data_IF_821471456443
#
_entry.id   IF_821471456443
#
_cell.length_a   1.000
_cell.length_b   1.000
_cell.length_c   1.000
_cell.angle_alpha   90.00
_cell.angle_beta   90.00
_cell.angle_gamma   90.00
#
_symmetry.space_group_name_H-M   'P 1'
#
loop_
_entity.id
_entity.type
_entity.pdbx_description
1 polymer ?
#
# COMPACT_ATOMS: atom_id res chain seq x y z
N UNK A 1 13.20 -6.99 -20.66
CA UNK A 1 12.82 -6.24 -18.80
C UNK A 1 12.08 -7.61 -18.33
N UNK A 2 12.27 -7.52 -16.99
CA UNK A 2 11.83 -8.94 -16.09
C UNK A 2 10.29 -8.02 -16.03
N UNK A 3 8.93 -8.97 -16.25
CA UNK A 3 8.00 -8.52 -15.75
C UNK A 3 7.48 -8.00 -14.55
N UNK A 4 6.94 -7.27 -14.04
CA UNK A 4 6.76 -6.91 -12.39
C UNK A 4 5.20 -7.96 -12.42
N UNK A 5 5.16 -7.94 -11.23
CA UNK A 5 4.44 -9.49 -10.67
C UNK A 5 3.68 -8.49 -9.74
N UNK A 6 2.28 -7.67 -10.18
CA UNK A 6 1.30 -7.27 -9.67
C UNK A 6 0.30 -7.78 -8.55
N UNK A 7 0.55 -7.31 -7.24
CA UNK A 7 -0.49 -8.13 -6.55
C UNK A 7 -1.05 -6.92 -5.32
N UNK A 8 -2.42 -7.97 -5.12
CA UNK A 8 -3.39 -7.18 -4.14
C UNK A 8 -3.53 -7.68 -2.71
N UNK A 9 -3.34 -7.09 -1.60
CA UNK A 9 -3.77 -7.79 -0.21
C UNK A 9 -4.69 -7.47 0.15
N UNK A 10 -5.38 -8.72 0.19
CA UNK A 10 -6.90 -8.74 1.38
C UNK A 10 -6.72 -9.27 2.58
N UNK A 11 -7.88 -8.42 3.69
CA UNK A 11 -7.22 -8.57 4.66
C UNK A 11 -6.21 -8.52 5.48
N UNK A 12 -5.11 -7.81 4.83
CA UNK A 12 -3.58 -7.62 5.09
C UNK A 12 -3.13 -7.62 6.45
N UNK A 13 -3.85 -7.14 7.63
CA UNK A 13 -4.02 -7.17 8.87
C UNK A 13 -2.43 -6.12 9.17
N UNK A 14 -1.56 -6.15 9.70
CA UNK A 14 -0.54 -5.40 9.86
C UNK A 14 0.20 -6.00 8.78
N UNK A 15 0.34 -6.47 8.02
CA UNK A 15 0.91 -6.71 6.41
C UNK A 15 2.13 -7.16 6.25
N UNK A 16 1.97 -8.11 7.08
CA UNK A 16 3.34 -9.15 7.63
C UNK A 16 3.47 -10.26 6.21
N UNK A 17 2.65 -10.74 5.65
CA UNK A 17 2.09 -11.48 4.50
C UNK A 17 2.47 -10.81 3.40
N UNK A 18 1.81 -9.29 3.16
CA UNK A 18 2.35 -8.45 1.73
C UNK A 18 3.74 -8.19 1.77
N UNK A 19 4.37 -7.68 3.22
CA UNK A 19 5.96 -7.22 3.20
C UNK A 19 6.84 -8.76 2.98
N UNK A 20 6.31 -9.94 2.96
CA UNK A 20 7.00 -11.12 3.07
C UNK A 20 6.95 -11.54 1.02
N UNK A 21 5.89 -10.80 0.19
CA UNK A 21 5.74 -10.87 -0.98
C UNK A 21 6.46 -9.91 -2.01
N UNK A 22 6.23 -8.57 -1.13
CA UNK A 22 7.37 -7.50 -1.27
C UNK A 22 9.05 -7.46 -1.16
N UNK A 23 9.30 -8.59 0.06
CA UNK A 23 10.70 -8.78 -0.44
C UNK A 23 11.33 -9.59 -1.30
N UNK A 24 10.02 -10.67 -1.93
CA UNK A 24 10.27 -11.88 -2.75
C UNK A 24 10.06 -10.79 -4.39
N UNK A 25 10.07 -9.80 -4.31
CA UNK A 25 10.10 -8.70 -5.35
C UNK A 25 8.78 -8.46 -6.48
N UNK A 26 7.92 -8.86 -5.51
CA UNK A 26 6.38 -8.57 -6.10
C UNK A 26 5.98 -7.01 -5.52
N UNK A 27 5.10 -6.57 -6.54
CA UNK A 27 4.75 -4.84 -6.72
C UNK A 27 3.44 -4.85 -5.38
N UNK A 28 3.40 -5.13 -4.36
CA UNK A 28 2.04 -4.81 -3.37
C UNK A 28 1.44 -3.08 -3.86
N UNK A 29 0.28 -3.54 -4.98
CA UNK A 29 -0.11 -1.84 -5.18
C UNK A 29 -0.77 -1.63 -4.41
N UNK A 30 -1.83 -2.41 -3.63
CA UNK A 30 -2.77 -2.34 -2.64
C UNK A 30 -2.76 -3.00 -1.52
N UNK A 31 -2.56 -2.83 -0.28
CA UNK A 31 -3.82 -3.21 0.71
C UNK A 31 -4.71 -3.01 1.10
N UNK A 32 -5.85 -3.92 1.50
CA UNK A 32 -7.23 -3.28 2.25
C UNK A 32 -7.38 -3.89 3.38
N UNK A 33 -7.63 -3.37 4.37
CA UNK A 33 -7.74 -4.06 5.75
C UNK A 33 -9.17 -3.35 6.57
N UNK A 34 -9.84 -3.94 6.89
CA UNK A 34 -10.92 -2.79 7.80
C UNK A 34 -10.55 -2.35 9.36
N UNK A 35 -9.35 -2.92 10.22
CA UNK A 35 -9.07 -2.77 11.35
C UNK A 35 -7.88 -0.89 11.22
N UNK A 36 -8.39 0.15 11.74
CA UNK A 36 -7.89 1.07 11.79
C UNK A 36 -6.45 0.88 11.95
N UNK A 37 -5.84 0.31 12.69
CA UNK A 37 -4.56 0.14 13.54
C UNK A 37 -3.61 -0.76 12.71
N UNK A 38 -4.08 -2.04 11.82
CA UNK A 38 -3.35 -2.54 10.87
C UNK A 38 -3.30 -1.33 9.75
N UNK A 39 -4.41 -0.62 9.33
CA UNK A 39 -4.36 -0.25 8.19
C UNK A 39 -2.70 1.41 8.60
N UNK A 40 -2.92 1.94 9.32
CA UNK A 40 -2.02 2.75 10.20
C UNK A 40 -0.62 2.25 9.86
N UNK A 41 -0.27 0.79 9.89
CA UNK A 41 1.15 0.13 10.39
C UNK A 41 1.28 -0.12 9.26
N UNK A 42 0.62 -0.51 8.23
CA UNK A 42 0.55 -0.39 7.11
C UNK A 42 0.98 0.86 5.98
N UNK A 43 0.38 1.88 6.43
CA UNK A 43 0.92 3.22 5.84
C UNK A 43 1.78 3.61 6.23
N UNK A 44 2.45 3.28 7.72
CA UNK A 44 3.68 3.73 7.95
C UNK A 44 4.85 3.29 7.78
N UNK A 45 4.90 1.91 6.89
CA UNK A 45 4.99 1.07 6.03
C UNK A 45 6.12 1.47 4.99
N UNK A 46 4.70 1.92 4.19
CA UNK A 46 4.83 2.63 3.09
C UNK A 46 5.90 3.85 2.92
N UNK A 47 5.33 4.52 4.09
CA UNK A 47 6.04 6.14 4.54
C UNK A 47 8.01 5.34 4.65
N UNK A 48 8.24 3.84 5.61
CA UNK A 48 9.47 3.94 5.67
C UNK A 48 10.32 3.12 4.22
N UNK A 49 9.42 2.60 3.82
CA UNK A 49 9.67 1.66 1.79
C UNK A 49 10.00 3.18 1.24
N UNK A 50 9.06 3.83 0.91
CA UNK A 50 9.30 5.06 -0.08
C UNK A 50 10.67 5.96 0.41
N UNK A 51 10.66 6.23 1.74
CA UNK A 51 11.77 7.16 2.03
C UNK A 51 13.49 6.38 2.36
N UNK A 52 13.29 5.35 2.47
CA UNK A 52 14.32 4.32 2.10
C UNK A 52 14.97 4.14 0.72
N UNK A 53 14.26 3.84 -0.38
CA UNK A 53 14.20 4.03 -2.03
C UNK A 53 15.09 5.24 -1.93
N UNK A 54 14.59 6.20 -1.70
CA UNK A 54 14.91 7.76 -2.11
C UNK A 54 15.99 8.18 -0.85
N UNK A 55 16.59 7.22 -0.02
CA UNK A 55 17.91 7.50 0.53
C UNK A 55 17.34 8.89 1.38
N UNK A 56 16.16 8.97 2.34
CA UNK A 56 15.98 9.97 3.39
C UNK A 56 15.63 9.45 4.39
N UNK A 57 15.77 8.29 4.84
CA UNK A 57 15.31 7.41 5.98
C UNK A 57 15.28 8.38 7.43
N UNK A 58 16.49 9.30 7.81
CA UNK A 58 16.18 10.39 8.63
C UNK A 58 14.97 11.24 8.72
N UNK A 59 14.37 11.27 7.60
CA UNK A 59 12.68 12.00 7.83
C UNK A 59 11.95 10.87 8.13
N UNK A 60 11.75 9.72 8.00
CA UNK A 60 11.28 8.72 8.50
C UNK A 60 11.39 8.47 10.21
N UNK A 61 12.94 8.50 10.73
CA UNK A 61 13.19 8.61 11.83
C UNK A 61 11.71 10.10 13.01
N UNK A 62 12.27 11.30 12.13
CA UNK A 62 11.27 12.31 12.58
C UNK A 62 9.78 11.98 12.70
N UNK A 63 9.62 11.33 11.63
CA UNK A 63 7.73 11.12 11.37
C UNK A 63 7.68 10.07 12.72
N UNK A 64 7.86 9.00 12.68
CA UNK A 64 7.48 7.95 14.05
C UNK A 64 7.92 8.67 15.17
N UNK A 65 8.70 9.77 15.55
CA UNK A 65 8.75 10.48 16.67
C UNK A 65 7.92 11.95 16.25
N UNK A 66 7.18 11.79 15.89
CA UNK A 66 5.86 13.21 15.42
C UNK A 66 6.70 14.58 14.93
N UNK A 67 7.65 14.33 15.22
CA UNK A 67 8.80 15.66 14.65
C UNK A 67 8.25 16.41 13.31
N UNK A 68 7.67 15.68 11.81
CA UNK A 68 6.96 15.94 11.08
C UNK A 68 5.64 14.68 10.86
N UNK A 69 5.06 15.61 10.14
CA UNK A 69 3.28 15.15 10.26
C UNK A 69 3.59 14.36 8.92
N UNK A 70 2.62 13.50 8.72
CA UNK A 70 2.44 12.87 7.13
C UNK A 70 2.19 13.77 5.71
N UNK A 71 1.23 14.98 6.29
CA UNK A 71 1.08 15.48 5.54
C UNK A 71 2.31 16.88 4.90
N UNK A 72 3.30 16.89 5.66
CA UNK A 72 4.56 17.48 5.83
C UNK A 72 5.28 16.62 4.93
N UNK A 73 5.33 15.40 4.78
CA UNK A 73 5.91 14.71 4.09
C UNK A 73 5.46 14.18 2.80
N UNK A 74 3.90 14.24 2.37
CA UNK A 74 3.23 14.36 1.21
C UNK A 74 3.08 15.34 0.25
N UNK A 75 3.23 16.88 1.08
CA UNK A 75 3.52 17.99 0.24
C UNK A 75 5.04 18.31 0.02
N UNK A 76 5.85 17.37 0.42
CA UNK A 76 7.39 17.46 -0.01
C UNK A 76 7.46 16.78 -1.08
N UNK A 77 6.54 15.37 -0.97
CA UNK A 77 7.03 14.19 -1.81
C UNK A 77 5.56 14.03 -2.45
N UNK A 78 4.94 14.30 -3.29
CA UNK A 78 4.17 13.87 -4.02
C UNK A 78 3.70 12.21 -4.39
N UNK A 79 4.64 11.85 -4.66
CA UNK A 79 4.77 10.44 -5.00
C UNK A 79 4.10 9.60 -3.70
N UNK A 80 4.57 10.23 -2.63
CA UNK A 80 4.07 9.53 -1.40
C UNK A 80 2.57 9.63 -1.10
N UNK A 81 2.40 10.69 -1.45
CA UNK A 81 0.56 11.11 -1.61
C UNK A 81 -0.40 9.52 -2.00
N UNK A 82 0.24 9.89 -3.48
CA UNK A 82 -0.07 8.28 -4.27
C UNK A 82 -0.38 6.88 -3.53
N UNK A 83 0.90 6.62 -3.12
CA UNK A 83 1.35 5.68 -2.44
C UNK A 83 0.35 5.42 -1.39
N UNK A 84 0.31 6.32 0.00
CA UNK A 84 -0.10 6.66 1.02
C UNK A 84 -2.13 6.32 0.99
N UNK A 85 -2.56 7.36 -0.01
CA UNK A 85 -4.22 7.55 -0.57
C UNK A 85 -4.44 5.92 -1.24
N UNK A 86 -3.71 5.25 -2.14
CA UNK A 86 -4.06 4.09 -3.26
C UNK A 86 -3.64 2.91 -2.60
N UNK A 87 -2.60 2.89 -1.57
CA UNK A 87 -1.60 1.51 -1.35
C UNK A 87 -2.14 0.99 0.17
N UNK A 88 -2.89 2.10 0.79
CA UNK A 88 -3.64 1.52 1.82
C UNK A 88 -5.15 1.77 2.06
N UNK A 89 -6.37 0.59 1.70
CA UNK A 89 -7.74 1.19 2.13
C UNK A 89 -8.01 0.29 2.94
N UNK A 90 -8.17 1.62 4.06
CA UNK A 90 -9.36 1.41 5.30
C UNK A 90 -10.94 0.49 4.96
N UNK A 91 -11.02 -0.68 4.67
CA UNK A 91 -12.78 -0.80 4.37
C UNK A 91 -13.06 -1.98 4.83
N UNK A 92 -14.22 -2.51 5.08
CA UNK A 92 -14.45 -3.68 5.76
C UNK A 92 -15.28 -4.65 3.73
N UNK A 93 -14.96 -4.83 3.29
CA UNK A 93 -15.52 -5.75 2.42
C UNK A 93 -16.78 -6.32 2.16
N UNK A 94 -17.24 -5.98 1.70
CA UNK A 94 -19.11 -6.35 1.74
C UNK A 94 -19.77 -6.74 0.58
N UNK A 95 -20.93 -7.47 0.19
CA UNK A 95 -21.26 -6.89 -1.03
C UNK A 95 -21.94 -6.11 -1.55
N UNK A 96 -21.66 -4.61 -0.80
CA UNK A 96 -22.04 -3.66 -1.17
C UNK A 96 -21.32 -2.58 -1.69
N UNK A 97 -20.05 -3.28 -2.16
CA UNK A 97 -19.04 -2.25 -1.98
C UNK A 97 -17.85 -3.10 -2.65
N UNK A 98 -17.93 -4.58 -2.68
CA UNK A 98 -17.26 -5.39 -3.44
C UNK A 98 -16.57 -4.66 -5.08
N UNK A 99 -17.94 -4.68 -5.80
CA UNK A 99 -17.79 -4.17 -7.41
C UNK A 99 -17.21 -2.60 -7.14
N UNK A 100 -17.20 -1.64 -6.43
CA UNK A 100 -16.29 -0.97 -6.38
C UNK A 100 -14.77 -0.58 -6.01
N UNK A 101 -14.73 -2.01 -5.69
CA UNK A 101 -13.03 -1.82 -5.33
C UNK A 101 -12.97 -2.35 -5.82
N UNK A 102 -13.32 -3.28 -7.05
CA UNK A 102 -12.57 -4.40 -8.32
C UNK A 102 -12.21 -3.23 -9.30
N UNK A 103 -13.42 -1.95 -9.35
CA UNK A 103 -13.28 -0.84 -10.35
C UNK A 103 -11.68 -0.21 -10.05
N UNK A 104 -12.03 0.42 -8.68
CA UNK A 104 -10.24 0.93 -8.31
C UNK A 104 -9.20 0.00 -8.17
N UNK A 105 -9.23 -1.26 -8.28
CA UNK A 105 -8.06 -1.73 -8.27
C UNK A 105 -7.73 -1.73 -9.72
N UNK A 106 -8.76 -2.28 -10.33
CA UNK A 106 -8.36 -2.27 -11.95
C UNK A 106 -7.62 -0.83 -12.16
N UNK A 107 -8.35 0.66 -11.98
CA UNK A 107 -7.55 1.71 -12.09
C UNK A 107 -5.88 1.88 -11.46
N UNK A 108 -5.83 1.29 -10.35
CA UNK A 108 -4.49 0.90 -10.21
C UNK A 108 -3.41 0.08 -10.62
N UNK A 109 -3.97 -0.54 -10.99
CA UNK A 109 -3.32 -1.80 -11.60
C UNK A 109 -2.95 -1.08 -13.67
N UNK A 110 -3.49 -0.55 -13.93
CA UNK A 110 -3.24 0.21 -14.95
C UNK A 110 -2.55 1.32 -14.91
N UNK A 111 -3.01 1.85 -14.03
CA UNK A 111 -2.08 3.19 -13.62
C UNK A 111 -0.18 2.76 -13.58
N UNK A 112 0.00 1.87 -13.04
CA UNK A 112 0.83 0.70 -12.62
C UNK A 112 1.46 -0.30 -13.96
N UNK A 113 0.39 -0.09 -14.77
CA UNK A 113 1.33 -0.76 -16.42
C UNK A 113 0.38 -2.41 -16.59
N UNK A 114 0.25 -2.35 -15.27
CA UNK A 114 -0.90 -4.09 -15.37
C UNK A 114 -2.19 -4.34 -16.27
N UNK A 115 -1.89 -5.06 -16.71
CA UNK A 115 -3.55 -5.63 -17.78
C UNK A 115 -4.57 -6.26 -17.17
N UNK A 116 -3.88 -6.96 -15.82
CA UNK A 116 -4.91 -7.94 -15.12
C UNK A 116 -4.02 -8.05 -13.84
N UNK A 117 -4.82 -8.10 -12.84
CA UNK A 117 -3.98 -8.82 -11.24
C UNK A 117 -3.43 -10.08 -11.85
N UNK A 118 -2.42 -9.77 -11.73
CA UNK A 118 -1.21 -11.14 -11.32
C UNK A 118 -1.69 -11.96 -10.20
N UNK A 119 -1.57 -11.64 -8.92
CA UNK A 119 -1.81 -12.21 -7.95
C UNK A 119 -3.02 -11.57 -7.06
N UNK A 120 -3.91 -11.90 -6.14
CA UNK A 120 -4.66 -11.88 -5.13
C UNK A 120 -3.84 -12.63 -3.76
N UNK A 121 -2.85 -12.15 -2.59
CA UNK A 121 -2.87 -12.20 -1.52
C UNK A 121 -4.10 -12.06 -0.19
N UNK A 122 -4.21 -13.12 1.01
CA UNK A 122 -4.96 -12.89 1.39
C UNK A 122 -6.03 -13.89 1.28
N UNK A 123 -6.51 -14.25 2.63
CA UNK A 123 -7.87 -15.40 2.30
C UNK A 123 -8.97 -15.10 2.46
N UNK A 124 -10.31 -16.00 2.27
CA UNK A 124 -11.53 -15.54 3.07
C UNK A 124 -11.30 -14.94 4.23
N UNK A 125 -12.57 -14.12 4.69
CA UNK A 125 -12.71 -13.47 6.26
C UNK A 125 -12.96 -14.95 6.87
#
# INVERSE_FOLDING_TARGET
MVKSIGAIDIFAGAGGLGEGFHQGGFDILSSLDYNHHCCQTLRTRIVFRYLMDINQLSLYSEYVRDKVTIEQLCNKFIKLTDLWEEGVREIQLSEKNVSSECSRITRILNSNGHRALDILIGGPP
#
